data_IF_511653778649
#
_entry.id   IF_511653778649
#
_cell.length_a   1.000
_cell.length_b   1.000
_cell.length_c   1.000
_cell.angle_alpha   90.00
_cell.angle_beta   90.00
_cell.angle_gamma   90.00
#
_symmetry.space_group_name_H-M   'P 1'
#
loop_
_entity.id
_entity.type
_entity.pdbx_description
1 polymer ?
#
# COMPACT_ATOMS: atom_id res chain seq x y z
N UNK A 1 12.84 10.36 -17.29
CA UNK A 1 12.68 8.79 -17.00
C UNK A 1 11.50 8.03 -17.43
N UNK A 2 11.37 7.04 -18.52
CA UNK A 2 10.22 6.34 -17.99
C UNK A 2 10.42 4.67 -16.93
N UNK A 3 9.65 5.05 -16.29
CA UNK A 3 9.24 3.67 -15.42
C UNK A 3 7.95 2.91 -15.48
N UNK A 4 8.35 1.51 -15.81
CA UNK A 4 7.47 0.90 -16.53
C UNK A 4 6.99 -0.11 -15.27
N UNK A 5 5.21 -0.54 -15.42
CA UNK A 5 5.09 -1.31 -14.36
C UNK A 5 6.12 -3.22 -14.80
N UNK A 6 6.03 -3.79 -13.68
CA UNK A 6 7.06 -5.17 -14.00
C UNK A 6 6.25 -6.19 -13.25
N UNK A 7 5.60 -6.04 -12.40
CA UNK A 7 5.28 -7.32 -11.90
C UNK A 7 4.01 -6.73 -10.78
N UNK A 8 3.12 -7.42 -10.04
CA UNK A 8 2.36 -7.40 -8.95
C UNK A 8 2.45 -8.99 -8.16
N UNK A 9 2.63 -8.89 -6.59
CA UNK A 9 3.03 -9.75 -5.92
C UNK A 9 2.64 -9.85 -4.59
N UNK A 10 1.43 -10.17 -4.30
CA UNK A 10 1.14 -11.19 -2.96
C UNK A 10 1.89 -11.83 -1.54
N UNK A 11 2.79 -11.06 -1.25
CA UNK A 11 3.84 -12.32 -0.71
C UNK A 11 3.53 -12.91 0.47
N UNK A 12 2.33 -12.26 1.30
CA UNK A 12 1.43 -13.42 1.95
C UNK A 12 0.16 -12.45 2.68
N UNK A 13 -0.29 -13.44 2.92
CA UNK A 13 -1.52 -13.08 3.45
C UNK A 13 -1.22 -12.72 4.96
N UNK A 14 -1.20 -11.56 5.65
CA UNK A 14 -0.28 -11.40 6.85
C UNK A 14 -1.30 -12.04 7.88
N UNK A 15 -1.25 -11.57 8.95
CA UNK A 15 -1.79 -12.11 10.51
C UNK A 15 -3.24 -11.86 10.21
N UNK A 16 -4.42 -12.60 10.38
CA UNK A 16 -5.48 -13.30 9.92
C UNK A 16 -5.95 -13.00 12.10
N UNK A 17 -6.69 -12.02 11.82
CA UNK A 17 -7.67 -11.66 13.46
C UNK A 17 -9.12 -12.13 13.13
N UNK A 18 -9.22 -13.55 13.66
CA UNK A 18 -10.72 -14.12 13.00
C UNK A 18 -11.27 -13.62 14.77
N UNK A 19 -11.12 -13.54 15.76
CA UNK A 19 -11.35 -13.14 17.26
C UNK A 19 -11.94 -11.80 17.53
N UNK A 20 -12.11 -11.22 16.64
CA UNK A 20 -12.85 -9.95 16.46
C UNK A 20 -14.54 -9.80 15.93
N UNK A 21 -15.21 -8.92 16.41
CA UNK A 21 -16.53 -8.67 15.77
C UNK A 21 -15.65 -8.63 14.32
N UNK A 22 -14.87 -7.74 13.56
CA UNK A 22 -14.86 -7.47 12.43
C UNK A 22 -13.78 -8.21 12.27
N UNK A 23 -13.57 -9.57 11.83
CA UNK A 23 -12.41 -9.95 11.02
C UNK A 23 -11.74 -9.57 9.87
N UNK A 24 -10.42 -9.28 10.03
CA UNK A 24 -9.57 -8.71 8.82
C UNK A 24 -8.32 -9.20 8.91
N UNK A 25 -8.36 -9.18 8.02
CA UNK A 25 -6.14 -9.74 7.08
C UNK A 25 -5.36 -8.15 7.33
N UNK A 26 -3.90 -8.70 7.45
CA UNK A 26 -3.29 -7.78 7.02
C UNK A 26 -2.47 -8.55 5.34
N UNK A 27 -2.85 -7.72 4.55
CA UNK A 27 -2.04 -8.20 3.37
C UNK A 27 -1.10 -6.95 2.85
N UNK A 28 -0.13 -7.79 2.29
CA UNK A 28 1.09 -6.97 1.29
C UNK A 28 0.73 -7.02 0.08
N UNK A 29 0.86 -5.84 -0.62
CA UNK A 29 0.99 -5.73 -1.40
C UNK A 29 2.02 -5.06 -1.86
N UNK A 30 2.81 -5.44 -2.99
CA UNK A 30 3.76 -5.58 -3.65
C UNK A 30 3.81 -4.79 -5.27
N UNK A 31 4.44 -4.40 -5.83
CA UNK A 31 4.38 -4.13 -6.73
C UNK A 31 5.91 -3.48 -7.57
N UNK A 32 6.06 -4.27 -8.23
CA UNK A 32 7.85 -3.99 -8.83
C UNK A 32 7.68 -2.73 -9.88
N UNK A 33 8.67 -2.28 -10.30
CA UNK A 33 8.71 -0.99 -11.37
C UNK A 33 9.87 -1.13 -11.67
N UNK A 34 10.25 -1.18 -12.98
CA UNK A 34 11.64 -1.11 -13.82
C UNK A 34 11.78 0.18 -14.42
N UNK A 35 12.74 0.72 -14.29
CA UNK A 35 13.18 1.64 -15.30
C UNK A 35 13.91 1.43 -16.55
N UNK A 36 12.96 1.61 -17.66
CA UNK A 36 13.45 1.81 -18.75
C UNK A 36 14.89 1.40 -19.64
N UNK A 37 15.42 0.80 -20.06
CA UNK A 37 16.67 0.56 -20.36
C UNK A 37 18.07 -0.03 -19.63
N UNK A 38 17.11 0.15 -17.92
CA UNK A 38 18.20 -0.62 -16.73
C UNK A 38 17.57 -2.14 -16.38
N UNK A 39 18.25 -2.60 -15.99
CA UNK A 39 18.09 -4.02 -14.54
C UNK A 39 17.68 -3.45 -13.22
N UNK A 40 17.36 -2.11 -12.81
CA UNK A 40 16.64 -1.52 -11.94
C UNK A 40 15.43 -1.52 -11.52
N UNK A 41 15.15 -2.49 -10.21
CA UNK A 41 13.86 -2.85 -10.15
C UNK A 41 13.70 -2.27 -8.83
N UNK A 42 12.45 -1.60 -8.56
CA UNK A 42 11.87 -0.69 -7.65
C UNK A 42 10.61 -0.77 -6.52
N UNK A 43 10.74 -1.95 -5.84
CA UNK A 43 9.40 -1.88 -5.19
C UNK A 43 8.29 -1.12 -4.48
N UNK A 44 7.48 -1.25 -4.72
CA UNK A 44 6.26 -0.80 -4.18
C UNK A 44 5.45 -1.34 -2.91
N UNK A 45 5.99 -1.24 -1.49
CA UNK A 45 5.20 -2.27 -0.70
C UNK A 45 4.09 -1.25 0.14
N UNK A 46 2.68 -1.70 -0.04
CA UNK A 46 1.42 -1.35 0.71
C UNK A 46 0.96 -2.35 1.81
N UNK A 47 1.08 -1.77 3.14
CA UNK A 47 0.33 -2.56 3.97
C UNK A 47 -1.23 -2.63 3.93
N UNK A 48 -2.06 -3.34 3.51
CA UNK A 48 -3.28 -3.23 3.92
C UNK A 48 -3.81 -3.93 4.70
N UNK A 49 -4.82 -3.71 5.55
CA UNK A 49 -5.87 -3.96 6.19
C UNK A 49 -7.05 -4.31 5.56
N UNK A 50 -7.83 -5.68 5.63
CA UNK A 50 -8.72 -6.05 4.42
C UNK A 50 -9.35 -7.07 5.67
N UNK A 51 -10.83 -6.46 5.57
CA UNK A 51 -12.26 -6.73 6.36
C UNK A 51 -12.23 -7.86 5.47
N UNK A 52 -13.13 -9.19 6.03
CA UNK A 52 -13.61 -10.17 5.18
C UNK A 52 -14.15 -11.29 5.67
N UNK A 53 -15.43 -11.85 5.36
CA UNK A 53 -16.52 -12.80 6.19
C UNK A 53 -15.48 -14.16 6.14
N UNK A 54 -16.33 -14.79 6.31
CA UNK A 54 -15.78 -16.81 6.76
C UNK A 54 -16.22 -17.42 5.35
N UNK A 55 -16.92 -16.23 4.26
CA UNK A 55 -17.08 -17.07 3.09
C UNK A 55 -16.26 -15.90 2.04
N UNK A 56 -15.63 -15.18 2.42
CA UNK A 56 -14.88 -14.67 1.20
C UNK A 56 -13.31 -15.61 1.06
N UNK A 57 -13.26 -15.64 -0.49
CA UNK A 57 -12.20 -16.16 -0.95
C UNK A 57 -10.98 -15.38 -0.98
N UNK A 58 -9.83 -16.01 -1.42
CA UNK A 58 -8.36 -15.24 -1.39
C UNK A 58 -7.97 -14.12 -2.65
N UNK A 59 -9.20 -14.84 -3.09
CA UNK A 59 -9.19 -13.60 -4.61
C UNK A 59 -10.18 -12.76 -3.94
N UNK A 60 -10.92 -12.54 -3.31
CA UNK A 60 -11.69 -11.40 -3.18
C UNK A 60 -11.15 -10.83 -1.76
N UNK A 61 -10.11 -11.65 -0.96
CA UNK A 61 -8.95 -10.64 -0.09
C UNK A 61 -8.16 -9.75 -1.05
N UNK A 62 -7.60 -10.81 -1.54
CA UNK A 62 -6.65 -10.11 -2.61
C UNK A 62 -6.98 -8.79 -3.47
N UNK A 63 -8.26 -8.50 -4.18
CA UNK A 63 -8.97 -7.69 -5.16
C UNK A 63 -9.47 -6.53 -4.08
N UNK A 64 -9.75 -6.65 -2.68
CA UNK A 64 -10.17 -5.83 -1.73
C UNK A 64 -8.85 -4.90 -1.42
N UNK A 65 -7.30 -5.64 -1.28
CA UNK A 65 -6.33 -5.14 -0.89
C UNK A 65 -5.89 -4.60 -1.90
N UNK A 66 -6.12 -4.90 -3.08
CA UNK A 66 -5.54 -3.94 -4.23
C UNK A 66 -6.25 -2.67 -4.43
N UNK A 67 -7.42 -2.62 -3.84
CA UNK A 67 -8.11 -1.81 -3.92
C UNK A 67 -7.73 -0.41 -3.13
N UNK A 68 -7.68 -0.85 -1.95
CA UNK A 68 -7.12 -0.25 -0.40
C UNK A 68 -5.64 0.16 -0.84
N UNK A 69 -4.91 -0.27 -1.85
CA UNK A 69 -3.58 -0.22 -2.34
C UNK A 69 -3.90 1.28 -3.18
N UNK A 70 -4.45 1.29 -4.17
CA UNK A 70 -4.64 2.00 -5.31
C UNK A 70 -5.31 3.25 -4.51
N UNK A 71 -5.78 3.16 -3.60
CA UNK A 71 -6.74 4.56 -3.41
C UNK A 71 -5.12 5.25 -1.93
N UNK A 72 -4.35 4.53 -1.42
CA UNK A 72 -3.58 5.06 -1.07
C UNK A 72 -2.03 5.85 -1.64
N UNK A 73 -2.51 5.07 -3.26
CA UNK A 73 -1.09 5.61 -3.82
C UNK A 73 -1.84 6.85 -4.77
N UNK A 74 -3.34 6.78 -5.13
CA UNK A 74 -3.60 7.89 -5.59
C UNK A 74 -3.26 8.98 -4.00
N UNK A 75 -3.69 8.93 -2.53
CA UNK A 75 -3.05 9.65 -1.92
C UNK A 75 -1.75 10.40 -1.94
N UNK A 76 -1.07 9.63 -1.75
CA UNK A 76 0.14 9.79 -2.26
C UNK A 76 0.86 10.74 -3.13
N UNK A 77 0.52 10.39 -4.67
CA UNK A 77 0.44 10.80 -5.86
C UNK A 77 -0.09 11.78 -5.79
N UNK A 78 -1.25 12.41 -5.86
CA UNK A 78 -1.86 14.13 -4.71
C UNK A 78 -0.56 14.40 -3.69
N UNK A 79 -0.55 14.34 -2.69
CA UNK A 79 0.13 14.77 -1.96
C UNK A 79 1.80 15.30 -2.56
N UNK A 80 2.40 13.95 -3.37
CA UNK A 80 4.15 14.29 -3.80
C UNK A 80 3.82 15.37 -4.91
N UNK A 81 2.76 15.57 -5.57
CA UNK A 81 2.52 16.40 -6.56
C UNK A 81 2.12 18.16 -6.50
N UNK A 82 1.80 18.29 -5.01
CA UNK A 82 1.48 19.46 -4.43
C UNK A 82 2.46 19.75 -3.26
N UNK A 83 3.44 18.83 -2.70
CA UNK A 83 4.53 19.48 -1.58
C UNK A 83 5.66 18.94 -2.09
N UNK A 84 6.69 19.97 -1.44
CA UNK A 84 7.87 19.77 -1.90
C UNK A 84 8.46 18.94 -0.44
N UNK A 85 10.19 18.42 -0.68
CA UNK A 85 10.16 17.82 1.07
C UNK A 85 10.68 18.38 2.35
N UNK A 86 10.57 20.02 1.83
CA UNK A 86 10.70 20.90 3.41
C UNK A 86 9.05 20.81 3.58
N UNK A 87 7.73 20.76 2.96
CA UNK A 87 6.62 20.83 3.12
C UNK A 87 5.82 19.59 3.90
N UNK A 88 6.74 18.48 3.45
CA UNK A 88 6.59 17.05 3.73
C UNK A 88 6.91 16.80 5.15
N UNK A 89 8.12 17.53 5.42
CA UNK A 89 8.89 16.93 6.60
C UNK A 89 8.10 17.82 7.62
N UNK A 90 7.97 19.52 7.61
CA UNK A 90 6.99 20.41 7.96
C UNK A 90 5.54 19.52 8.59
N UNK A 91 4.92 18.40 7.75
CA UNK A 91 3.67 17.77 7.97
C UNK A 91 4.13 16.57 9.22
N UNK A 92 5.49 16.34 8.42
CA UNK A 92 5.67 14.97 9.51
C UNK A 92 5.84 15.49 10.97
N UNK A 93 6.51 16.33 11.17
CA UNK A 93 7.03 16.93 12.66
C UNK A 93 4.97 17.27 13.00
N UNK A 94 4.81 18.07 12.35
CA UNK A 94 3.46 18.51 13.00
C UNK A 94 2.46 17.27 13.86
N UNK A 95 2.46 15.80 12.89
CA UNK A 95 1.69 15.00 13.14
C UNK A 95 2.52 14.23 14.37
N UNK A 96 3.65 14.03 14.44
CA UNK A 96 4.16 13.61 15.54
C UNK A 96 4.54 14.40 16.57
N UNK A 97 4.26 15.34 16.56
CA UNK A 97 3.76 16.27 17.78
C UNK A 97 2.75 16.31 18.35
N UNK A 98 1.55 16.08 17.47
CA UNK A 98 -0.02 15.98 17.53
C UNK A 98 -0.22 14.26 18.70
N UNK A 99 0.46 13.57 18.23
CA UNK A 99 0.63 12.10 18.67
C UNK A 99 1.03 11.53 19.41
N UNK A 100 2.10 12.93 20.02
CA UNK A 100 2.97 12.48 21.33
C UNK A 100 2.20 12.63 22.63
#
# INVERSE_FOLDING_TARGET
MTIEFYSLVFPTIGEMYTDTTDPFARVKVRLYFRKLGTDIYTPVEIDTKVTYRPDSTVLEIHESALGEATEVIAAANALLSQCNLGQLQALSLERMQQSG
#
